data_IF_977734514701
#
_entry.id   IF_977734514701
#
_cell.length_a   1.000
_cell.length_b   1.000
_cell.length_c   1.000
_cell.angle_alpha   90.00
_cell.angle_beta   90.00
_cell.angle_gamma   90.00
#
_symmetry.space_group_name_H-M   'P 1'
#
loop_
_entity.id
_entity.type
_entity.pdbx_description
1 polymer ?
#
# COMPACT_ATOMS: atom_id res chain seq x y z
N UNK A 1 8.72 -9.27 -27.59
CA UNK A 1 8.22 -8.14 -28.50
C UNK A 1 7.17 -7.04 -27.91
N UNK A 2 7.53 -6.19 -27.67
CA UNK A 2 6.86 -5.38 -26.89
C UNK A 2 4.87 -5.07 -26.75
N UNK A 3 4.72 -5.06 -25.93
CA UNK A 3 3.55 -4.99 -25.24
C UNK A 3 3.13 -3.84 -24.79
N UNK A 4 3.28 -2.77 -25.23
CA UNK A 4 3.12 -1.17 -24.54
C UNK A 4 2.27 -0.33 -25.20
N UNK A 5 1.02 -0.76 -26.19
CA UNK A 5 -0.05 0.33 -26.79
C UNK A 5 -0.15 1.51 -25.83
N UNK A 6 0.64 2.07 -25.54
CA UNK A 6 0.02 2.94 -24.72
C UNK A 6 -1.08 4.40 -25.27
N UNK A 7 -2.21 4.11 -25.56
CA UNK A 7 -2.84 4.93 -26.75
C UNK A 7 -2.49 6.02 -26.16
N UNK A 8 -1.76 7.11 -25.39
CA UNK A 8 -1.48 8.04 -24.79
C UNK A 8 0.28 8.73 -25.59
N UNK A 9 0.84 8.15 -25.76
CA UNK A 9 1.96 8.23 -26.21
C UNK A 9 1.54 8.63 -27.92
N UNK A 10 1.04 7.80 -29.21
CA UNK A 10 0.85 8.84 -30.04
C UNK A 10 0.00 10.19 -30.23
N UNK A 11 -0.51 10.03 -29.01
CA UNK A 11 -1.11 11.60 -28.92
C UNK A 11 -0.37 12.62 -28.47
N UNK A 12 0.84 12.54 -28.02
CA UNK A 12 1.77 13.48 -27.16
C UNK A 12 3.37 13.40 -28.04
N UNK A 13 3.24 12.72 -28.82
CA UNK A 13 4.41 12.10 -29.14
C UNK A 13 5.13 13.54 -29.84
N UNK A 14 4.23 14.35 -30.44
CA UNK A 14 4.84 15.69 -31.13
C UNK A 14 4.64 16.90 -30.54
N UNK A 15 4.76 16.69 -29.12
CA UNK A 15 4.43 17.87 -28.38
C UNK A 15 5.90 18.23 -27.93
N UNK A 16 6.32 19.29 -28.04
CA UNK A 16 7.49 19.92 -27.50
C UNK A 16 7.24 20.29 -25.96
N UNK A 17 8.31 19.51 -25.11
CA UNK A 17 7.94 19.37 -23.42
C UNK A 17 9.56 19.84 -23.19
N UNK A 18 10.18 20.96 -24.21
CA UNK A 18 11.42 21.71 -23.28
C UNK A 18 11.60 22.18 -22.31
N UNK A 19 10.02 23.05 -22.35
CA UNK A 19 10.08 23.84 -20.77
C UNK A 19 9.12 23.34 -19.84
N UNK A 20 8.94 21.89 -20.05
CA UNK A 20 8.17 21.26 -19.21
C UNK A 20 8.82 21.28 -17.73
N UNK A 21 7.55 21.84 -16.87
CA UNK A 21 8.26 21.78 -15.53
C UNK A 21 7.87 20.11 -14.68
N UNK A 22 9.26 19.40 -14.08
CA UNK A 22 8.93 18.53 -13.82
C UNK A 22 7.49 18.55 -12.32
N UNK A 23 6.95 17.12 -12.30
CA UNK A 23 5.33 17.53 -11.57
C UNK A 23 5.58 17.89 -9.88
N UNK A 24 7.08 17.57 -9.29
CA UNK A 24 7.50 17.48 -8.23
C UNK A 24 8.06 18.91 -8.13
N UNK A 25 8.18 20.07 -9.02
CA UNK A 25 8.28 21.38 -9.25
C UNK A 25 7.02 22.24 -8.93
N UNK A 26 6.08 21.56 -9.45
CA UNK A 26 4.64 22.30 -9.35
C UNK A 26 4.28 21.72 -8.08
N UNK A 27 3.70 22.84 -6.99
CA UNK A 27 3.85 22.35 -5.76
C UNK A 27 2.53 22.11 -5.21
N UNK A 28 0.98 22.39 -6.42
CA UNK A 28 0.18 21.74 -6.33
C UNK A 28 -0.35 20.21 -6.86
N UNK A 29 0.62 19.79 -8.11
CA UNK A 29 0.60 18.78 -8.37
C UNK A 29 1.42 17.54 -7.48
N UNK A 30 2.19 18.38 -6.53
CA UNK A 30 3.46 17.26 -5.40
C UNK A 30 2.63 17.06 -4.67
N UNK A 31 1.72 17.88 -3.85
CA UNK A 31 0.59 18.35 -3.13
C UNK A 31 -0.53 16.82 -3.23
N UNK A 32 -0.79 17.06 -4.41
CA UNK A 32 -1.54 15.83 -4.75
C UNK A 32 -0.98 14.43 -4.88
N UNK A 33 0.13 14.59 -5.49
CA UNK A 33 1.03 13.12 -5.75
C UNK A 33 1.62 12.54 -4.04
N UNK A 34 1.86 13.60 -3.19
CA UNK A 34 2.38 13.21 -1.46
C UNK A 34 0.80 12.56 -1.25
N UNK A 35 -0.16 12.97 -1.20
CA UNK A 35 -1.58 13.20 -0.52
C UNK A 35 -2.15 11.76 -0.92
N UNK A 36 -2.34 11.29 -2.53
CA UNK A 36 -2.55 10.35 -3.04
C UNK A 36 -1.06 9.47 -3.21
N UNK A 37 -0.10 9.20 -1.74
CA UNK A 37 0.80 8.57 -1.58
C UNK A 37 0.71 8.00 -0.29
N UNK A 38 -0.46 7.19 -0.12
CA UNK A 38 -0.85 6.26 1.53
C UNK A 38 0.02 5.33 1.93
N UNK A 39 0.91 5.26 1.46
CA UNK A 39 2.01 4.27 1.21
C UNK A 39 3.53 5.06 1.54
N UNK A 40 4.20 5.23 3.34
CA UNK A 40 5.51 5.30 3.46
C UNK A 40 6.52 4.02 3.38
N UNK A 41 7.83 4.45 2.27
CA UNK A 41 8.58 3.50 2.28
C UNK A 41 9.55 3.42 3.69
N UNK A 42 9.64 2.68 3.68
CA UNK A 42 10.37 2.22 5.21
C UNK A 42 11.55 1.35 4.92
N UNK A 43 12.01 1.19 5.68
CA UNK A 43 13.55 0.15 6.20
C UNK A 43 13.10 -0.63 7.34
N UNK A 44 12.60 -2.11 7.25
CA UNK A 44 12.24 -2.84 8.67
C UNK A 44 13.22 -4.73 8.37
N UNK A 45 13.26 -4.42 9.54
CA UNK A 45 13.74 -6.20 9.37
C UNK A 45 12.74 -7.19 9.13
N UNK A 46 12.75 -8.28 8.21
CA UNK A 46 11.69 -9.32 8.03
C UNK A 46 12.30 -10.44 7.94
N UNK A 47 12.16 -11.82 8.44
CA UNK A 47 12.77 -13.08 8.55
C UNK A 47 12.27 -13.47 7.62
N UNK A 48 13.44 -14.20 6.59
CA UNK A 48 13.99 -14.57 5.69
C UNK A 48 12.90 -15.43 5.12
N UNK A 49 12.51 -16.45 5.66
CA UNK A 49 11.80 -17.22 5.44
C UNK A 49 10.13 -17.11 5.43
N UNK A 50 9.41 -15.72 6.22
CA UNK A 50 8.83 -15.07 5.68
C UNK A 50 8.81 -14.70 4.65
N UNK A 51 9.48 -13.69 4.34
CA UNK A 51 9.85 -12.90 2.86
C UNK A 51 9.68 -13.96 1.83
N UNK A 52 10.48 -15.22 2.04
CA UNK A 52 10.74 -16.38 0.74
C UNK A 52 9.10 -16.69 0.74
N UNK A 53 8.00 -16.90 1.98
CA UNK A 53 7.28 -17.33 1.13
C UNK A 53 6.10 -16.35 1.04
N UNK A 54 6.52 -15.23 1.53
CA UNK A 54 5.37 -14.28 0.06
C UNK A 54 5.80 -14.00 -1.05
N UNK A 55 6.91 -14.36 -1.23
CA UNK A 55 7.80 -14.03 -2.70
C UNK A 55 7.20 -15.42 -3.35
N UNK A 56 7.11 -16.28 -3.06
CA UNK A 56 6.70 -17.22 -3.78
C UNK A 56 5.18 -17.39 -4.45
N UNK A 57 4.15 -16.86 -2.74
CA UNK A 57 2.77 -16.87 -3.05
C UNK A 57 2.48 -15.82 -4.14
N UNK A 58 3.75 -14.58 -4.33
CA UNK A 58 3.03 -13.99 -5.06
C UNK A 58 3.34 -14.24 -6.58
N UNK A 59 4.92 -15.05 -6.77
CA UNK A 59 5.01 -16.05 -7.89
C UNK A 59 3.83 -16.45 -8.61
N UNK A 60 3.19 -17.45 -7.88
CA UNK A 60 1.89 -18.16 -8.46
C UNK A 60 0.62 -17.40 -8.84
N UNK A 61 0.60 -16.13 -7.68
CA UNK A 61 -0.99 -15.53 -8.60
C UNK A 61 -0.41 -14.11 -9.14
N UNK A 62 0.47 -14.09 -9.55
CA UNK A 62 0.58 -12.72 -10.52
C UNK A 62 0.56 -11.68 -9.83
N UNK A 63 0.80 -11.47 -8.39
CA UNK A 63 0.88 -10.11 -7.39
C UNK A 63 1.88 -9.37 -6.60
N UNK A 64 1.77 -8.88 -6.12
CA UNK A 64 3.03 -8.09 -5.27
C UNK A 64 2.94 -8.72 -3.71
N UNK A 65 4.11 -9.10 -3.68
CA UNK A 65 4.38 -9.69 -2.34
C UNK A 65 4.53 -8.38 -1.19
N UNK A 66 4.90 -7.29 -1.61
CA UNK A 66 4.81 -6.39 -0.53
C UNK A 66 3.38 -5.77 -0.23
N UNK A 67 2.20 -5.84 -1.30
CA UNK A 67 0.67 -5.87 -1.38
C UNK A 67 0.42 -6.78 -0.18
N UNK A 68 0.88 -7.96 -0.05
CA UNK A 68 0.54 -9.08 0.44
C UNK A 68 0.69 -9.04 1.70
N UNK A 69 2.17 -8.53 2.10
CA UNK A 69 2.43 -8.07 3.84
C UNK A 69 1.77 -7.00 4.08
N UNK A 70 1.15 -6.09 3.36
CA UNK A 70 0.38 -4.95 3.42
C UNK A 70 -0.92 -5.25 4.43
N UNK A 71 -1.51 -5.94 3.53
CA UNK A 71 -2.71 -6.71 3.81
C UNK A 71 -2.71 -7.55 4.96
N UNK A 72 -1.89 -8.26 5.54
CA UNK A 72 -1.30 -9.58 6.38
C UNK A 72 -1.41 -8.30 7.77
N UNK A 73 -0.81 -7.30 7.34
CA UNK A 73 -0.50 -5.95 8.81
C UNK A 73 -2.21 -5.52 8.89
N UNK A 74 -2.51 -5.12 7.92
CA UNK A 74 -4.11 -4.36 7.98
C UNK A 74 -5.02 -5.81 8.79
N UNK A 75 -4.98 -7.10 8.73
CA UNK A 75 -5.64 -7.85 9.48
C UNK A 75 -5.27 -8.34 10.72
N UNK A 76 -4.09 -8.39 11.13
CA UNK A 76 -3.66 -8.20 12.24
C UNK A 76 -3.95 -7.24 13.01
N UNK A 77 -4.09 -6.28 12.58
CA UNK A 77 -4.59 -4.54 13.43
C UNK A 77 -5.76 -4.53 13.62
N UNK A 78 -6.78 -5.26 12.67
CA UNK A 78 -8.18 -5.38 12.76
C UNK A 78 -8.92 -6.36 13.79
N UNK A 79 -7.80 -7.79 13.61
CA UNK A 79 -7.81 -9.19 14.80
C UNK A 79 -7.65 -8.46 16.13
N UNK A 80 -6.72 -7.55 16.38
CA UNK A 80 -6.51 -7.35 17.59
C UNK A 80 -7.27 -5.92 18.27
N UNK A 81 -7.99 -5.13 17.24
CA UNK A 81 -9.00 -4.29 17.46
C UNK A 81 -10.57 -5.09 17.84
N UNK A 82 -10.70 -6.04 17.41
CA UNK A 82 -11.80 -7.05 18.12
C UNK A 82 -11.55 -7.67 18.64
N UNK A 83 -10.30 -8.45 19.51
CA UNK A 83 -9.95 -8.88 20.19
C UNK A 83 -10.50 -7.61 21.61
N UNK A 84 -9.96 -6.35 21.67
CA UNK A 84 -9.72 -5.38 22.59
C UNK A 84 -11.38 -5.49 22.64
N UNK A 85 -12.11 -5.12 21.64
CA UNK A 85 -13.14 -4.53 21.97
C UNK A 85 -14.23 -6.26 22.93
N UNK A 86 -13.78 -7.18 22.17
CA UNK A 86 -14.34 -8.11 23.32
C UNK A 86 -14.00 -8.38 24.37
N UNK A 87 -12.82 -8.08 24.82
CA UNK A 87 -12.15 -8.08 25.87
C UNK A 87 -12.86 -7.26 26.71
N UNK A 88 -12.93 -6.14 26.23
CA UNK A 88 -13.51 -4.72 26.94
C UNK A 88 -15.29 -4.82 27.27
N UNK A 89 -16.18 -5.78 26.24
CA UNK A 89 -17.75 -5.73 26.60
C UNK A 89 -17.97 -6.94 27.54
N UNK A 90 -16.66 -8.08 27.54
CA UNK A 90 -16.41 -9.37 28.31
C UNK A 90 -16.59 -8.32 30.09
N UNK A 91 -15.52 -7.76 29.78
CA UNK A 91 -14.90 -6.78 31.21
C UNK A 91 -16.72 -5.96 31.91
N UNK A 92 -17.27 -5.28 30.97
CA UNK A 92 -18.41 -4.43 30.93
C UNK A 92 -19.38 -5.87 31.59
N UNK A 93 -19.49 -6.55 31.04
CA UNK A 93 -20.95 -7.50 31.47
C UNK A 93 -20.38 -8.41 32.65
N UNK A 94 -19.15 -8.88 32.67
CA UNK A 94 -18.65 -9.15 34.20
C UNK A 94 -18.75 -8.24 35.24
N UNK A 95 -18.62 -6.81 35.61
CA UNK A 95 -18.48 -5.80 36.02
C UNK A 95 -19.40 -4.67 35.83
N UNK A 96 -20.89 -5.72 35.67
CA UNK A 96 -21.86 -4.55 35.75
C UNK A 96 -21.95 -3.99 37.14
N UNK A 97 -21.92 -2.59 36.79
CA UNK A 97 -21.70 -1.60 38.06
C UNK A 97 -22.88 -1.97 39.12
N UNK A 98 -22.06 -2.36 40.79
CA UNK A 98 -22.97 -2.00 41.74
C UNK A 98 -23.51 -1.00 41.99
#
# INVERSE_FOLDING_TARGET
MQTNSDDMYDKFKDYDFADAKPVAKIPALAKLQAESGGKSRITMRVDNTILAAFKARAALTGGSYQNMMNEALKQFLQGKALEDIVRQTIQQELNPSR
#
